data_IF_409380195444
#
_entry.id   IF_409380195444
#
_cell.length_a   1.000
_cell.length_b   1.000
_cell.length_c   1.000
_cell.angle_alpha   90.00
_cell.angle_beta   90.00
_cell.angle_gamma   90.00
#
_symmetry.space_group_name_H-M   'P 1'
#
loop_
_entity.id
_entity.type
_entity.pdbx_description
1 polymer ?
#
# COMPACT_ATOMS: atom_id res chain seq x y z
N UNK A 1 4.68 13.40 46.06
CA UNK A 1 4.46 14.64 45.63
C UNK A 1 3.91 14.22 44.36
N UNK A 2 2.75 15.09 44.01
CA UNK A 2 1.65 14.36 42.47
C UNK A 2 1.95 15.44 41.49
N UNK A 3 2.77 14.15 40.10
CA UNK A 3 3.24 14.64 39.00
C UNK A 3 2.08 15.77 38.70
N UNK A 4 2.44 17.21 38.49
CA UNK A 4 1.75 17.82 37.70
C UNK A 4 1.64 17.28 36.24
N UNK A 5 0.22 16.71 36.02
CA UNK A 5 -0.26 16.23 34.61
C UNK A 5 -0.15 17.99 33.37
N UNK A 6 0.83 17.51 33.06
CA UNK A 6 1.34 18.36 31.71
C UNK A 6 -0.48 18.39 30.40
N UNK A 7 -1.75 19.64 31.28
CA UNK A 7 -2.66 19.48 30.15
C UNK A 7 -2.69 20.29 28.82
N UNK A 8 -1.02 21.13 28.82
CA UNK A 8 -0.55 21.91 27.57
C UNK A 8 -0.92 21.45 26.30
N UNK A 9 -0.95 20.19 26.55
CA UNK A 9 -1.34 19.09 24.69
C UNK A 9 -2.28 19.94 24.23
N UNK A 10 -3.56 20.04 25.26
CA UNK A 10 -4.49 20.71 24.04
C UNK A 10 -4.44 22.04 23.82
N UNK A 11 -4.17 22.57 24.21
CA UNK A 11 -3.51 24.00 23.68
C UNK A 11 -2.42 23.88 22.25
N UNK A 12 -1.78 23.45 22.50
CA UNK A 12 -1.01 22.60 21.23
C UNK A 12 -1.76 21.58 20.23
N UNK A 13 -2.68 21.28 20.38
CA UNK A 13 -4.13 20.77 19.44
C UNK A 13 -4.78 22.15 19.01
N UNK A 14 -5.33 22.90 19.57
CA UNK A 14 -5.60 24.11 19.53
C UNK A 14 -5.08 24.63 18.43
N UNK A 15 -4.01 25.21 18.73
CA UNK A 15 -2.57 25.85 17.97
C UNK A 15 -2.37 24.90 16.61
N UNK A 16 -2.13 23.92 16.47
CA UNK A 16 -2.11 22.91 15.28
C UNK A 16 -3.16 22.95 14.90
N UNK A 17 -4.20 22.29 14.59
CA UNK A 17 -5.86 23.27 14.25
C UNK A 17 -5.51 24.22 13.71
N UNK A 18 -5.41 25.37 14.09
CA UNK A 18 -5.29 26.50 13.57
C UNK A 18 -4.37 26.77 12.48
N UNK A 19 -3.17 26.07 12.37
CA UNK A 19 -2.06 26.25 11.98
C UNK A 19 -2.29 25.76 10.81
N UNK A 20 -2.90 24.32 10.77
CA UNK A 20 -3.59 23.48 9.57
C UNK A 20 -4.81 24.52 8.79
N UNK A 21 -5.61 25.10 9.13
CA UNK A 21 -6.48 26.33 8.56
C UNK A 21 -5.86 27.21 8.11
N UNK A 22 -4.52 27.84 8.59
CA UNK A 22 -3.85 29.32 8.21
C UNK A 22 -3.13 28.44 6.74
N UNK A 23 -2.54 27.18 7.12
CA UNK A 23 -2.01 26.90 5.67
C UNK A 23 -2.64 26.20 4.50
N UNK A 24 -4.19 25.88 4.81
CA UNK A 24 -5.13 25.61 3.81
C UNK A 24 -4.62 24.01 3.43
N UNK A 25 -5.07 23.70 2.12
CA UNK A 25 -4.58 22.58 1.28
C UNK A 25 -3.70 21.61 1.43
N UNK A 26 -2.43 22.60 1.31
CA UNK A 26 -0.82 22.22 1.50
C UNK A 26 -0.27 22.35 2.73
N UNK A 27 -0.88 22.27 3.93
CA UNK A 27 -0.82 21.68 5.03
C UNK A 27 -0.20 20.27 5.41
N UNK A 28 1.13 19.94 5.96
CA UNK A 28 1.61 18.59 6.04
C UNK A 28 1.61 18.60 7.57
N UNK A 29 1.19 17.27 8.30
CA UNK A 29 1.62 17.56 9.71
C UNK A 29 3.32 17.67 9.75
N UNK A 30 4.19 17.17 9.01
CA UNK A 30 5.58 17.73 8.98
C UNK A 30 5.89 19.45 9.14
N UNK A 31 5.26 20.28 7.76
CA UNK A 31 5.02 21.77 8.10
C UNK A 31 4.35 22.57 9.12
N UNK A 32 3.26 21.79 9.42
CA UNK A 32 2.65 22.41 11.10
C UNK A 32 3.58 22.41 12.08
N UNK A 33 4.36 20.65 12.23
CA UNK A 33 4.90 20.49 13.53
C UNK A 33 6.50 21.58 13.24
N UNK A 34 7.21 21.95 12.13
CA UNK A 34 7.65 23.11 12.08
C UNK A 34 7.20 24.25 12.39
N UNK A 35 6.59 24.47 11.85
CA UNK A 35 5.80 25.69 12.28
C UNK A 35 5.33 26.13 14.16
N UNK A 36 5.57 25.00 14.61
CA UNK A 36 4.99 24.72 16.33
C UNK A 36 6.59 24.51 16.92
N UNK A 37 7.64 24.49 16.27
CA UNK A 37 8.76 24.49 16.77
C UNK A 37 8.67 22.68 17.48
N UNK A 38 7.98 22.19 17.19
CA UNK A 38 7.59 20.46 17.53
C UNK A 38 8.16 18.96 17.04
N UNK A 39 8.27 17.89 17.49
CA UNK A 39 8.59 16.63 16.91
C UNK A 39 7.28 16.01 16.73
N UNK A 40 7.06 15.88 15.32
CA UNK A 40 6.36 15.58 14.14
C UNK A 40 5.61 14.44 14.80
N UNK A 41 6.29 13.16 15.37
CA UNK A 41 5.66 12.08 15.91
C UNK A 41 4.36 12.21 16.97
N UNK A 42 5.38 13.00 17.95
CA UNK A 42 5.03 14.09 19.46
C UNK A 42 3.26 14.76 18.87
N UNK A 43 3.28 15.36 17.68
CA UNK A 43 2.20 16.57 17.71
C UNK A 43 1.36 15.65 16.95
N UNK A 44 1.21 14.68 16.10
CA UNK A 44 0.79 13.58 15.44
C UNK A 44 -0.31 13.11 16.52
N UNK A 45 0.78 12.46 17.73
CA UNK A 45 -0.51 11.69 19.11
C UNK A 45 -1.05 13.21 19.56
N UNK A 46 -0.58 13.82 19.83
CA UNK A 46 -1.06 15.56 20.44
C UNK A 46 -2.71 15.44 19.38
N UNK A 47 -2.59 15.51 18.15
CA UNK A 47 -3.49 15.83 17.20
C UNK A 47 -4.82 14.63 17.34
N UNK A 48 -4.45 13.60 17.36
CA UNK A 48 -4.75 12.27 16.92
C UNK A 48 -5.78 12.81 18.37
N UNK A 49 -5.16 12.58 19.58
CA UNK A 49 -6.02 12.40 21.37
C UNK A 49 -7.00 14.11 21.02
N UNK A 50 -6.75 14.94 20.73
CA UNK A 50 -7.40 16.12 20.57
C UNK A 50 -8.81 15.70 20.00
N UNK A 51 -8.13 15.37 18.27
CA UNK A 51 -9.73 15.11 17.30
C UNK A 51 -10.55 14.02 17.98
N UNK A 52 -9.55 12.68 18.56
CA UNK A 52 -10.41 12.11 19.55
C UNK A 52 -11.34 12.76 20.59
N UNK A 53 -11.17 13.49 21.18
CA UNK A 53 -11.71 14.53 22.41
C UNK A 53 -12.92 15.42 22.05
N UNK A 54 -12.72 16.10 20.67
CA UNK A 54 -13.35 16.99 20.05
C UNK A 54 -14.81 15.87 19.44
N UNK A 55 -14.45 14.96 19.17
CA UNK A 55 -15.57 14.29 18.45
C UNK A 55 -16.34 13.85 19.37
N UNK A 56 -16.08 13.60 20.88
CA UNK A 56 -16.91 12.88 22.32
C UNK A 56 -17.51 14.26 22.63
N UNK A 57 -16.93 15.43 22.43
CA UNK A 57 -16.91 16.40 23.26
C UNK A 57 -16.65 17.63 22.55
N UNK A 58 -17.83 17.96 21.38
CA UNK A 58 -17.44 19.59 20.51
C UNK A 58 -17.63 20.65 20.63
N UNK A 59 -17.56 20.62 22.19
CA UNK A 59 -17.51 22.41 22.68
C UNK A 59 -16.63 21.88 24.36
N UNK A 60 -15.85 21.34 24.23
CA UNK A 60 -15.20 21.26 25.41
C UNK A 60 -13.60 22.00 25.51
N UNK A 61 -14.18 23.02 26.83
CA UNK A 61 -13.04 24.27 27.29
C UNK A 61 -11.50 23.34 27.55
N UNK A 62 -10.39 24.17 27.48
CA UNK A 62 -9.47 24.10 28.06
C UNK A 62 -9.13 23.50 29.45
N UNK A 63 -10.37 24.69 29.87
CA UNK A 63 -9.95 24.55 31.92
C UNK A 63 -10.55 23.47 31.90
N UNK A 64 -11.33 22.38 31.03
CA UNK A 64 -11.33 21.14 31.72
C UNK A 64 -10.95 20.02 31.17
N UNK A 65 -10.00 20.07 30.46
CA UNK A 65 -8.84 18.72 30.14
C UNK A 65 -7.90 19.27 31.38
N UNK A 66 -7.80 18.00 32.00
CA UNK A 66 -6.73 18.18 33.04
C UNK A 66 -6.10 16.30 33.25
N UNK A 67 -6.06 15.86 31.96
CA UNK A 67 -5.44 15.01 31.71
C UNK A 67 -3.95 15.16 31.04
N UNK A 68 -3.28 13.78 30.68
CA UNK A 68 -2.43 14.32 29.52
C UNK A 68 -3.02 13.21 28.17
N UNK A 69 -2.77 13.53 27.05
CA UNK A 69 -2.90 13.45 25.79
C UNK A 69 -2.75 11.97 25.44
N UNK A 70 -1.88 11.01 26.48
CA UNK A 70 -2.02 9.59 26.54
C UNK A 70 -3.26 9.07 26.95
N UNK A 71 -3.99 9.70 27.80
CA UNK A 71 -5.36 9.42 28.47
C UNK A 71 -6.77 9.28 26.99
N UNK A 72 -6.64 10.07 26.39
CA UNK A 72 -7.54 10.71 24.99
C UNK A 72 -6.67 9.46 24.09
N UNK A 73 -5.88 9.08 23.85
CA UNK A 73 -4.94 8.10 22.49
C UNK A 73 -5.20 6.76 22.87
N UNK A 74 -5.02 6.05 24.65
CA UNK A 74 -5.78 5.11 24.83
C UNK A 74 -7.16 5.36 24.68
N UNK A 75 -8.48 5.95 25.30
CA UNK A 75 -9.30 6.07 24.86
C UNK A 75 -9.76 5.65 23.36
N UNK A 76 -9.47 6.52 22.69
CA UNK A 76 -9.82 6.37 20.79
C UNK A 76 -8.87 4.60 20.53
N UNK A 77 -8.20 4.10 21.16
CA UNK A 77 -7.77 2.63 21.08
C UNK A 77 -9.16 1.68 21.68
N UNK A 78 -9.61 1.50 22.78
CA UNK A 78 -10.45 1.30 23.36
C UNK A 78 -12.02 1.55 23.00
N UNK A 79 -12.33 3.07 22.15
CA UNK A 79 -13.39 3.17 21.35
C UNK A 79 -13.28 2.26 20.29
N UNK A 80 -12.31 2.03 19.94
CA UNK A 80 -12.54 0.76 18.47
C UNK A 80 -12.48 -0.58 18.96
N UNK A 81 -12.72 -0.98 19.68
CA UNK A 81 -12.73 -2.55 20.54
C UNK A 81 -14.21 -2.30 21.18
N UNK A 82 -14.65 -1.37 21.96
CA UNK A 82 -15.34 -1.08 22.92
C UNK A 82 -15.91 0.22 22.83
N UNK A 83 -17.04 0.89 22.26
CA UNK A 83 -17.39 2.45 22.24
C UNK A 83 -17.49 3.06 23.39
N UNK A 84 -18.94 1.75 24.12
CA UNK A 84 -19.88 2.00 25.42
C UNK A 84 -18.83 2.43 26.46
N UNK A 85 -17.75 1.30 26.60
CA UNK A 85 -16.56 1.61 27.62
C UNK A 85 -15.51 2.92 27.36
N UNK A 86 -15.77 2.88 26.07
CA UNK A 86 -14.74 4.34 26.12
C UNK A 86 -15.60 5.76 26.54
N UNK A 87 -16.45 5.91 26.46
CA UNK A 87 -17.89 7.05 26.97
C UNK A 87 -17.27 7.07 27.75
N UNK A 88 -17.90 6.03 29.16
CA UNK A 88 -17.79 5.41 30.41
C UNK A 88 -16.82 5.99 31.04
N UNK A 89 -15.68 5.82 30.27
CA UNK A 89 -14.44 5.89 31.07
C UNK A 89 -14.31 7.72 30.75
N UNK A 90 -14.61 8.42 29.88
CA UNK A 90 -13.87 9.54 29.04
C UNK A 90 -14.13 10.55 30.19
N UNK A 91 -15.11 11.11 31.22
CA UNK A 91 -14.96 11.84 32.52
C UNK A 91 -14.21 11.40 33.64
N UNK A 92 -14.15 10.42 33.47
CA UNK A 92 -13.09 10.20 34.67
C UNK A 92 -11.51 10.07 34.26
N UNK A 93 -11.17 9.97 33.01
CA UNK A 93 -10.12 9.87 32.40
C UNK A 93 -9.76 11.57 31.85
N UNK A 94 -10.64 12.17 31.18
CA UNK A 94 -10.36 13.80 31.64
C UNK A 94 -9.93 14.38 32.49
N UNK A 95 -10.40 14.60 33.59
CA UNK A 95 -9.74 15.08 35.22
C UNK A 95 -8.99 14.04 35.82
N UNK A 96 -8.26 13.32 34.62
CA UNK A 96 -6.97 12.54 35.15
C UNK A 96 -7.57 11.45 36.89
N UNK A 97 -8.69 11.41 36.51
CA UNK A 97 -9.24 10.45 38.07
C UNK A 97 -8.84 8.72 37.64
N UNK A 98 -8.84 8.22 36.25
CA UNK A 98 -8.16 7.38 35.76
C UNK A 98 -6.94 7.09 35.59
N UNK A 99 -6.15 6.46 35.88
CA UNK A 99 -4.83 6.28 35.70
C UNK A 99 -4.35 6.10 34.05
N UNK A 100 -3.14 5.62 33.36
CA UNK A 100 -2.71 5.80 32.40
C UNK A 100 -3.05 3.88 32.05
N UNK A 101 -2.04 3.27 33.29
CA UNK A 101 -2.11 2.18 33.78
C UNK A 101 -3.65 1.22 33.62
N UNK A 102 -4.84 1.55 34.43
CA UNK A 102 -5.67 1.23 34.45
C UNK A 102 -6.16 1.23 33.23
N UNK A 103 -6.07 2.28 31.96
CA UNK A 103 -6.52 2.36 30.40
C UNK A 103 -5.55 1.43 30.10
N UNK A 104 -4.55 1.36 30.31
CA UNK A 104 -3.49 0.01 29.74
C UNK A 104 -4.08 -0.93 30.00
N UNK A 105 -4.00 -1.54 31.27
CA UNK A 105 -4.66 -3.20 31.59
C UNK A 105 -6.19 -3.26 30.71
N UNK A 106 -7.03 -2.14 31.04
CA UNK A 106 -8.73 -2.22 30.45
C UNK A 106 -8.19 -2.46 28.82
N UNK A 107 -7.44 -1.73 28.42
CA UNK A 107 -7.55 -2.12 26.93
C UNK A 107 -6.54 -3.60 26.37
N UNK A 108 -5.82 -4.12 27.27
CA UNK A 108 -5.25 -5.19 27.47
C UNK A 108 -6.17 -6.50 27.43
N UNK A 109 -7.30 -6.15 28.62
CA UNK A 109 -8.34 -7.27 28.62
C UNK A 109 -9.10 -6.75 27.31
N UNK A 110 -9.79 -5.95 26.80
CA UNK A 110 -10.20 -6.16 25.82
C UNK A 110 -9.50 -6.77 24.70
N UNK A 111 -8.67 -6.72 24.39
CA UNK A 111 -7.82 -7.41 23.11
C UNK A 111 -7.28 -9.17 23.58
N UNK A 112 -7.48 -8.93 24.71
CA UNK A 112 -7.85 -10.67 24.98
C UNK A 112 -9.18 -11.34 25.22
N UNK A 113 -10.28 -10.49 25.27
CA UNK A 113 -11.74 -10.99 24.99
C UNK A 113 -12.23 -10.62 23.56
N UNK A 114 -11.93 -10.14 22.65
CA UNK A 114 -12.00 -9.90 21.28
C UNK A 114 -10.73 -10.24 20.37
N UNK A 115 -10.07 -11.24 20.31
CA UNK A 115 -8.84 -11.16 19.56
C UNK A 115 -9.02 -11.12 18.38
N UNK A 116 -9.98 -11.66 17.54
CA UNK A 116 -10.30 -11.67 16.35
C UNK A 116 -10.95 -9.92 15.46
N UNK A 117 -10.97 -8.60 16.70
CA UNK A 117 -11.20 -7.72 17.01
C UNK A 117 -10.42 -6.81 16.60
N UNK A 118 -9.23 -7.08 17.43
CA UNK A 118 -8.45 -6.52 18.17
C UNK A 118 -7.11 -7.33 16.57
N UNK A 119 -7.16 -8.15 16.31
CA UNK A 119 -6.39 -8.25 15.06
C UNK A 119 -6.92 -7.98 13.82
N UNK A 120 -7.88 -7.88 13.53
CA UNK A 120 -8.43 -6.64 12.48
C UNK A 120 -8.29 -5.27 12.96
N UNK A 121 -7.91 -4.36 13.77
CA UNK A 121 -7.77 -3.16 13.80
C UNK A 121 -6.47 -2.93 13.73
N UNK A 122 -5.62 -3.89 14.37
CA UNK A 122 -3.91 -3.62 14.27
C UNK A 122 -3.59 -4.05 12.95
N UNK A 123 -3.90 -5.28 12.08
CA UNK A 123 -3.62 -5.70 10.68
C UNK A 123 -4.34 -4.53 9.81
N UNK A 124 -5.55 -3.83 9.84
CA UNK A 124 -5.80 -2.59 8.90
C UNK A 124 -4.91 -0.98 9.03
N UNK A 125 -4.17 -0.85 10.42
CA UNK A 125 -3.55 0.07 11.07
C UNK A 125 -1.78 -0.48 10.26
N UNK A 126 -1.51 -1.67 10.53
CA UNK A 126 -0.17 -1.95 9.92
C UNK A 126 0.04 -2.15 8.47
N UNK A 127 -1.47 -2.23 7.44
CA UNK A 127 -1.64 -2.53 6.36
C UNK A 127 -1.69 -0.82 5.80
N UNK A 128 -2.06 0.48 6.21
CA UNK A 128 -2.21 1.38 6.28
C UNK A 128 -0.78 2.02 6.04
N UNK A 129 0.56 1.51 7.36
CA UNK A 129 1.92 1.98 7.17
C UNK A 129 2.36 1.20 5.94
N UNK A 130 2.20 -0.32 5.92
CA UNK A 130 2.91 -0.86 4.75
C UNK A 130 2.44 -0.31 3.29
N UNK A 131 0.98 0.06 3.26
CA UNK A 131 0.85 0.85 2.08
C UNK A 131 1.15 2.58 1.68
N UNK A 132 1.65 2.92 2.77
CA UNK A 132 2.27 4.91 2.66
C UNK A 132 3.55 4.15 3.17
N UNK A 133 4.47 3.15 3.34
CA UNK A 133 5.98 2.59 3.28
C UNK A 133 6.29 2.11 2.04
N UNK A 134 5.31 1.67 1.11
CA UNK A 134 5.21 0.90 0.09
C UNK A 134 5.25 2.35 -1.13
N UNK A 135 4.24 3.09 -0.97
CA UNK A 135 4.42 4.43 -1.90
C UNK A 135 5.95 5.43 -1.21
N UNK A 136 6.27 5.70 -0.35
CA UNK A 136 7.45 6.20 0.13
C UNK A 136 8.73 5.24 -0.59
N UNK A 137 8.94 4.09 -0.10
CA UNK A 137 9.86 3.25 -1.01
C UNK A 137 10.07 3.12 -3.01
N UNK A 138 8.91 3.02 -3.19
CA UNK A 138 8.46 3.87 -5.09
C UNK A 138 9.27 5.09 -4.75
N UNK A 139 8.32 5.98 -4.40
CA UNK A 139 9.48 7.09 -4.73
C UNK A 139 10.98 7.34 -4.37
N UNK A 140 10.74 6.52 -3.59
CA UNK A 140 12.71 6.55 -3.54
C UNK A 140 13.33 5.78 -4.47
N UNK A 141 12.67 4.66 -4.79
CA UNK A 141 13.25 4.03 -5.38
C UNK A 141 13.44 4.50 -7.17
N UNK A 142 12.27 5.40 -7.48
CA UNK A 142 12.52 6.45 -8.87
C UNK A 142 13.44 7.31 -8.95
N UNK A 143 13.63 7.91 -7.45
CA UNK A 143 14.63 9.16 -7.10
C UNK A 143 15.78 8.80 -7.47
N UNK A 144 16.31 6.80 -7.50
CA UNK A 144 17.28 6.19 -7.43
C UNK A 144 17.92 6.24 -8.78
N UNK A 145 17.08 5.42 -9.42
CA UNK A 145 16.58 4.54 -10.27
C UNK A 145 17.09 5.01 -11.80
N UNK A 146 17.97 4.26 -12.90
CA UNK A 146 17.49 4.90 -14.20
C UNK A 146 16.43 4.51 -14.88
N UNK A 147 15.77 5.24 -15.87
CA UNK A 147 14.39 4.96 -16.38
C UNK A 147 14.52 4.38 -17.95
N UNK A 148 15.68 3.83 -17.90
CA UNK A 148 15.93 2.78 -18.77
C UNK A 148 15.18 1.34 -18.18
N UNK A 149 15.71 1.21 -16.88
CA UNK A 149 14.60 0.14 -16.12
C UNK A 149 12.56 0.08 -16.35
N UNK A 150 12.65 1.02 -16.57
CA UNK A 150 10.94 1.21 -17.48
C UNK A 150 10.79 1.28 -18.35
N UNK A 151 11.78 0.93 -19.67
CA UNK A 151 11.87 1.24 -21.41
C UNK A 151 11.75 2.77 -21.11
N UNK A 152 11.98 3.13 -20.72
CA UNK A 152 11.81 4.84 -21.09
C UNK A 152 13.12 5.77 -21.18
N UNK A 153 14.74 5.51 -21.73
CA UNK A 153 15.31 6.29 -21.41
C UNK A 153 15.19 7.76 -21.95
N UNK A 154 16.30 8.42 -21.26
CA UNK A 154 15.97 10.15 -21.04
C UNK A 154 14.19 10.59 -20.51
N UNK A 155 13.39 9.78 -20.20
CA UNK A 155 11.96 9.73 -19.47
C UNK A 155 11.98 11.08 -18.47
N UNK A 156 10.91 11.05 -18.15
CA UNK A 156 10.69 11.79 -16.70
C UNK A 156 9.60 11.09 -15.65
N UNK A 157 9.73 11.14 -14.60
CA UNK A 157 8.78 10.90 -13.87
C UNK A 157 7.76 11.50 -12.51
N UNK A 158 6.14 11.31 -13.08
CA UNK A 158 5.21 12.36 -12.49
C UNK A 158 5.00 11.34 -11.33
N UNK A 159 5.05 12.20 -10.34
CA UNK A 159 4.80 11.26 -8.67
C UNK A 159 3.05 11.97 -8.35
N UNK A 160 2.38 11.08 -7.77
CA UNK A 160 0.84 11.69 -7.70
C UNK A 160 1.58 12.47 -6.43
N UNK A 161 0.40 13.76 -6.02
CA UNK A 161 0.53 14.31 -5.13
C UNK A 161 -0.41 14.04 -3.92
N UNK A 162 -1.56 12.98 -4.28
CA UNK A 162 -2.44 12.33 -3.43
C UNK A 162 -2.41 11.11 -4.13
N UNK A 163 -1.89 9.82 -3.30
CA UNK A 163 -2.22 8.62 -4.35
C UNK A 163 -3.13 7.75 -3.46
N UNK A 164 -4.24 8.27 -4.08
CA UNK A 164 -5.14 7.28 -3.77
C UNK A 164 -4.82 6.19 -4.22
N UNK A 165 -4.57 5.24 -3.40
CA UNK A 165 -3.61 3.95 -3.65
C UNK A 165 -4.89 2.51 -4.53
N UNK A 166 -5.95 2.84 -4.79
CA UNK A 166 -7.05 2.02 -4.77
C UNK A 166 -6.98 2.38 -6.42
N UNK A 167 -7.75 3.74 -6.85
CA UNK A 167 -8.10 3.71 -8.13
C UNK A 167 -6.84 5.06 -9.14
N UNK A 168 -6.25 5.48 -8.75
CA UNK A 168 -5.34 6.21 -9.37
C UNK A 168 -3.85 5.66 -9.55
N UNK A 169 -3.10 5.95 -10.63
CA UNK A 169 -1.76 5.55 -10.59
C UNK A 169 -0.66 6.56 -9.43
N UNK A 170 -0.04 5.58 -8.89
CA UNK A 170 1.17 6.21 -7.96
C UNK A 170 1.95 7.09 -8.22
N UNK A 171 2.48 6.90 -9.80
CA UNK A 171 3.75 7.49 -10.87
C UNK A 171 3.01 6.77 -12.22
N UNK A 172 3.28 8.20 -12.81
CA UNK A 172 3.41 7.72 -14.22
C UNK A 172 5.11 8.02 -14.83
N UNK A 173 5.58 7.13 -15.52
CA UNK A 173 7.12 7.61 -16.54
C UNK A 173 6.69 7.88 -17.71
N UNK A 174 7.10 8.73 -17.81
CA UNK A 174 7.13 9.21 -19.52
C UNK A 174 7.98 9.03 -20.70
N UNK A 175 8.54 8.81 -21.43
CA UNK A 175 9.28 8.78 -22.54
C UNK A 175 10.20 10.13 -22.73
N UNK A 176 10.68 10.49 -23.33
CA UNK A 176 11.77 11.66 -23.98
C UNK A 176 11.04 12.51 -24.82
N UNK A 177 9.60 12.30 -25.02
CA UNK A 177 8.79 12.86 -25.84
C UNK A 177 7.14 13.29 -24.96
N UNK A 178 7.40 12.98 -23.69
CA UNK A 178 6.32 13.04 -22.34
C UNK A 178 5.26 12.38 -23.07
N UNK A 179 5.22 11.24 -23.43
CA UNK A 179 4.41 10.20 -23.65
C UNK A 179 4.83 8.84 -22.17
N UNK A 180 3.08 8.61 -21.94
CA UNK A 180 2.92 7.57 -20.74
C UNK A 180 3.85 6.50 -21.22
N UNK A 181 5.18 5.96 -21.09
CA UNK A 181 5.46 4.57 -21.27
C UNK A 181 5.18 3.79 -19.97
N UNK A 182 4.84 4.16 -18.77
CA UNK A 182 4.64 3.18 -17.88
C UNK A 182 3.58 3.90 -16.65
N UNK A 183 2.87 3.21 -16.07
CA UNK A 183 1.72 3.67 -15.38
C UNK A 183 1.63 2.71 -13.89
N UNK A 184 2.56 3.05 -12.98
CA UNK A 184 2.61 2.38 -11.49
C UNK A 184 1.72 2.39 -10.57
N UNK A 185 0.99 1.35 -9.78
CA UNK A 185 0.29 1.18 -8.66
C UNK A 185 0.36 0.37 -8.13
N UNK A 186 0.75 1.20 -6.58
CA UNK A 186 1.22 0.37 -5.21
C UNK A 186 -0.09 -0.30 -4.73
N UNK A 187 -0.12 -1.68 -4.57
CA UNK A 187 -0.94 -2.62 -3.95
C UNK A 187 -0.72 -3.20 -3.10
N UNK A 188 -1.33 -3.34 -1.67
CA UNK A 188 -1.19 -3.90 -0.82
C UNK A 188 -2.08 -5.58 -0.71
N UNK A 189 -1.64 -6.51 -0.14
CA UNK A 189 -2.92 -7.27 0.17
C UNK A 189 -3.70 -7.39 0.73
N UNK A 190 -5.31 -7.90 0.73
CA UNK A 190 -6.43 -7.51 1.83
C UNK A 190 -6.55 -8.39 2.61
N UNK A 191 -6.38 -9.00 3.86
CA UNK A 191 -6.66 -9.65 4.51
C UNK A 191 -8.53 -10.26 4.90
N UNK A 192 -8.85 -9.11 4.64
CA UNK A 192 -10.18 -9.03 4.65
C UNK A 192 -11.09 -9.61 3.27
N UNK A 193 -10.81 -9.62 2.40
CA UNK A 193 -11.21 -10.32 0.89
C UNK A 193 -10.03 -11.84 0.54
N UNK A 194 -10.76 -12.82 0.10
CA UNK A 194 -10.10 -13.39 -0.85
C UNK A 194 -9.20 -13.29 -1.52
N UNK A 195 -8.16 -13.70 -1.23
CA UNK A 195 -6.74 -13.45 -2.40
C UNK A 195 -7.13 -13.36 -3.77
N UNK A 196 -7.78 -14.26 -4.27
CA UNK A 196 -8.54 -14.51 -5.80
C UNK A 196 -9.31 -13.58 -6.24
N UNK A 197 -10.10 -13.52 -5.35
CA UNK A 197 -10.59 -11.87 -5.73
C UNK A 197 -9.93 -10.55 -5.72
N UNK A 198 -9.58 -10.09 -4.61
CA UNK A 198 -8.31 -9.13 -4.71
C UNK A 198 -7.57 -9.01 -6.03
N UNK A 199 -7.03 -10.20 -6.23
CA UNK A 199 -6.08 -10.39 -7.83
C UNK A 199 -6.86 -10.33 -8.72
N UNK A 200 -8.14 -10.51 -8.79
CA UNK A 200 -9.33 -10.10 -10.12
C UNK A 200 -9.43 -8.66 -10.12
N UNK A 201 -9.85 -8.02 -9.19
CA UNK A 201 -10.04 -7.06 -8.83
C UNK A 201 -8.84 -6.01 -9.63
N UNK A 202 -7.79 -6.48 -9.27
CA UNK A 202 -6.33 -5.98 -9.86
C UNK A 202 -6.02 -6.30 -11.11
N UNK A 203 -6.89 -7.41 -11.61
CA UNK A 203 -6.44 -7.38 -13.20
C UNK A 203 -7.35 -6.41 -14.15
N UNK A 204 -8.78 -6.34 -13.56
CA UNK A 204 -9.73 -5.51 -14.16
C UNK A 204 -9.25 -4.28 -14.01
N UNK A 205 -8.55 -3.77 -12.75
CA UNK A 205 -8.50 -2.41 -12.52
C UNK A 205 -6.96 -1.95 -13.78
N UNK A 206 -6.38 -3.15 -13.95
CA UNK A 206 -5.00 -2.71 -14.97
C UNK A 206 -5.78 -2.79 -16.42
N UNK A 207 -6.81 -4.00 -16.94
CA UNK A 207 -7.09 -3.61 -18.05
C UNK A 207 -8.29 -2.41 -18.12
N UNK A 208 -8.60 -1.98 -17.12
CA UNK A 208 -9.58 -0.52 -17.37
C UNK A 208 -8.08 0.61 -17.64
N UNK A 209 -6.96 0.52 -17.25
CA UNK A 209 -6.23 1.36 -17.07
C UNK A 209 -5.11 1.27 -18.46
N UNK A 210 -5.56 0.07 -18.94
CA UNK A 210 -4.14 -0.46 -19.82
C UNK A 210 -4.27 0.83 -21.41
N UNK A 211 -5.38 1.34 -21.52
CA UNK A 211 -4.85 3.12 -22.28
C UNK A 211 -4.19 3.84 -21.77
N UNK A 212 -3.94 4.17 -20.55
CA UNK A 212 -2.86 5.37 -20.34
C UNK A 212 -1.24 5.56 -20.59
N UNK A 213 -1.12 4.14 -20.43
CA UNK A 213 0.38 3.95 -20.92
C UNK A 213 0.37 2.88 -21.52
N UNK A 214 1.87 2.25 -22.16
CA UNK A 214 2.59 1.04 -23.18
C UNK A 214 2.40 0.15 -21.75
N UNK A 215 2.64 0.20 -20.43
CA UNK A 215 2.68 -0.48 -19.61
C UNK A 215 2.36 -0.38 -18.02
N UNK A 216 1.22 -1.02 -17.75
CA UNK A 216 0.77 -1.16 -16.23
C UNK A 216 1.36 -1.88 -15.21
N UNK A 217 2.07 -1.14 -14.04
CA UNK A 217 3.24 -1.43 -13.52
C UNK A 217 2.08 -2.22 -12.37
N UNK A 218 1.86 -3.14 -11.42
CA UNK A 218 1.34 -3.45 -10.23
C UNK A 218 2.75 -3.55 -9.20
N UNK A 219 2.71 -2.72 -8.65
CA UNK A 219 3.97 -3.07 -7.44
C UNK A 219 3.68 -3.12 -6.33
N UNK A 220 4.26 -4.35 -5.53
CA UNK A 220 3.42 -4.93 -4.60
C UNK A 220 4.60 -4.80 -3.26
N UNK A 221 4.71 -4.38 -1.80
CA UNK A 221 5.52 -4.50 -1.15
C UNK A 221 6.43 -5.97 -0.99
N UNK A 222 6.31 -7.04 -1.42
CA UNK A 222 6.73 -8.47 -1.32
C UNK A 222 6.12 -9.15 -2.16
N UNK A 223 6.83 -10.68 -2.47
CA UNK A 223 6.37 -11.33 -3.41
C UNK A 223 5.04 -12.30 -2.63
N UNK A 224 4.17 -11.41 -2.68
CA UNK A 224 2.38 -12.07 -2.30
C UNK A 224 1.88 -13.13 -3.13
N UNK A 225 1.10 -13.90 -2.18
CA UNK A 225 0.12 -14.70 -2.67
C UNK A 225 -0.53 -13.80 -3.60
N UNK A 226 -1.20 -12.85 -3.54
CA UNK A 226 -2.15 -11.70 -4.67
C UNK A 226 -1.35 -11.42 -5.34
N UNK A 227 0.01 -11.43 -5.48
CA UNK A 227 0.90 -11.13 -6.84
C UNK A 227 1.11 -12.73 -7.59
N UNK A 228 1.16 -13.64 -7.07
CA UNK A 228 0.97 -14.80 -7.92
C UNK A 228 -0.27 -15.19 -8.25
N UNK A 229 -1.71 -14.54 -7.89
CA UNK A 229 -2.81 -15.35 -8.39
C UNK A 229 -2.87 -14.33 -9.61
N UNK A 230 -2.64 -13.05 -9.28
CA UNK A 230 -2.55 -11.74 -10.34
C UNK A 230 -1.81 -12.23 -11.53
N UNK A 231 -0.37 -12.97 -11.05
CA UNK A 231 0.17 -13.15 -12.36
C UNK A 231 -0.51 -14.47 -13.11
N UNK A 232 -1.18 -15.32 -12.53
CA UNK A 232 -1.71 -17.07 -13.05
C UNK A 232 -2.89 -16.15 -13.99
N UNK A 233 -3.56 -14.97 -13.44
CA UNK A 233 -4.21 -14.72 -13.94
C UNK A 233 -4.15 -13.97 -15.93
N UNK A 234 -2.88 -13.37 -15.72
CA UNK A 234 -2.09 -12.23 -16.84
C UNK A 234 -1.95 -13.65 -17.60
N UNK A 235 -1.39 -14.88 -17.17
CA UNK A 235 -1.49 -15.88 -18.09
C UNK A 235 -2.39 -16.40 -18.99
N UNK A 236 -3.33 -16.45 -18.20
CA UNK A 236 -4.64 -17.19 -18.99
C UNK A 236 -5.40 -16.40 -19.65
N UNK A 237 -5.57 -14.60 -19.47
CA UNK A 237 -6.48 -13.88 -19.43
C UNK A 237 -5.81 -12.92 -20.69
N UNK A 238 -4.33 -12.92 -20.68
CA UNK A 238 -3.56 -12.31 -21.32
C UNK A 238 -2.82 -10.82 -20.35
N UNK A 239 -1.79 -10.36 -20.84
CA UNK A 239 -0.88 -9.26 -20.19
C UNK A 239 0.46 -9.72 -19.82
N UNK A 240 0.65 -10.92 -19.63
CA UNK A 240 1.58 -11.03 -18.92
C UNK A 240 3.01 -11.17 -20.01
N UNK A 241 4.52 -11.13 -19.73
CA UNK A 241 5.51 -11.18 -20.21
C UNK A 241 6.17 -11.92 -21.35
N UNK A 242 5.15 -13.00 -21.08
CA UNK A 242 4.98 -14.69 -22.00
C UNK A 242 4.50 -14.15 -23.76
N UNK A 243 3.28 -12.84 -23.27
CA UNK A 243 2.49 -12.75 -24.70
C UNK A 243 3.29 -12.15 -25.41
N UNK A 244 3.84 -12.43 -26.55
CA UNK A 244 4.36 -11.98 -27.72
C UNK A 244 3.83 -10.38 -28.06
N UNK A 245 2.99 -10.02 -28.18
CA UNK A 245 2.11 -9.22 -28.66
C UNK A 245 1.81 -7.88 -27.14
N UNK A 246 1.28 -8.71 -26.27
CA UNK A 246 0.96 -8.22 -25.04
C UNK A 246 1.48 -7.81 -23.68
N UNK A 247 2.56 -8.22 -23.13
CA UNK A 247 3.48 -8.15 -22.19
C UNK A 247 3.34 -6.73 -21.69
N UNK A 248 1.79 -6.36 -21.70
CA UNK A 248 1.51 -4.92 -21.04
C UNK A 248 1.29 -4.64 -19.47
N UNK A 249 1.01 -5.74 -19.22
CA UNK A 249 1.51 -5.95 -17.21
C UNK A 249 2.21 -6.47 -16.84
N UNK A 250 2.97 -5.33 -15.76
CA UNK A 250 3.99 -5.94 -15.39
C UNK A 250 4.01 -5.83 -13.47
N UNK A 251 4.15 -7.09 -13.17
CA UNK A 251 4.07 -7.15 -11.53
C UNK A 251 5.75 -7.14 -11.11
N UNK A 252 5.70 -6.08 -10.07
CA UNK A 252 7.22 -5.98 -9.51
C UNK A 252 6.70 -6.08 -7.59
N UNK A 253 8.00 -6.43 -7.15
CA UNK A 253 7.53 -6.31 -5.70
C UNK A 253 9.27 -6.13 -5.17
N UNK A 254 8.87 -5.61 -3.91
CA UNK A 254 10.25 -5.15 -2.95
C UNK A 254 10.75 -6.11 -2.54
N UNK A 255 12.33 -5.85 -2.22
CA UNK A 255 12.97 -6.89 -1.94
C UNK A 255 13.91 -6.70 -1.13
N UNK A 256 14.34 -7.19 -0.10
CA UNK A 256 15.36 -6.98 0.86
C UNK A 256 16.81 -7.27 0.64
N UNK A 257 17.35 -6.88 -0.15
CA UNK A 257 19.35 -7.41 -0.12
C UNK A 257 20.02 -5.97 0.46
N UNK A 258 20.59 -6.36 1.86
CA UNK A 258 21.78 -5.90 2.45
C UNK A 258 21.66 -4.56 2.68
N UNK A 259 20.60 -4.23 3.70
CA UNK A 259 20.23 -2.96 3.98
C UNK A 259 19.63 -1.62 2.40
N UNK A 260 19.90 -2.36 1.31
CA UNK A 260 19.03 -1.14 0.07
C UNK A 260 17.82 -2.05 -0.05
N UNK A 261 16.56 -1.71 -0.19
CA UNK A 261 15.54 -2.63 -1.21
C UNK A 261 15.65 -1.81 -2.53
N UNK A 262 15.52 -3.16 -3.10
CA UNK A 262 15.25 -3.17 -4.30
C UNK A 262 13.99 -3.95 -5.19
N UNK A 263 13.58 -3.35 -6.37
CA UNK A 263 12.35 -3.46 -6.71
C UNK A 263 12.88 -5.09 -7.84
N UNK A 264 12.39 -6.22 -7.49
CA UNK A 264 12.20 -6.77 -8.59
C UNK A 264 11.05 -7.13 -9.67
N UNK A 265 11.59 -8.12 -10.46
CA UNK A 265 10.36 -7.62 -11.76
C UNK A 265 9.48 -9.46 -11.86
N UNK A 266 8.63 -9.41 -12.11
CA UNK A 266 8.33 -10.88 -12.33
C UNK A 266 8.28 -10.99 -13.50
N UNK A 267 9.10 -11.95 -14.21
CA UNK A 267 9.32 -11.72 -15.94
C UNK A 267 8.95 -12.80 -16.39
N UNK A 268 9.78 -13.25 -17.47
CA UNK A 268 9.61 -14.35 -18.35
C UNK A 268 9.75 -15.58 -17.65
N UNK A 269 10.89 -15.13 -17.17
CA UNK A 269 11.32 -16.44 -16.37
C UNK A 269 10.30 -17.31 -15.05
N UNK A 270 9.84 -16.15 -14.34
CA UNK A 270 9.11 -16.39 -13.14
C UNK A 270 7.59 -17.05 -13.55
N UNK A 271 7.45 -16.58 -14.99
CA UNK A 271 6.22 -16.49 -15.54
C UNK A 271 6.17 -18.29 -15.93
N UNK A 272 7.32 -18.40 -16.86
CA UNK A 272 7.71 -19.64 -17.50
C UNK A 272 7.58 -21.06 -16.02
N UNK A 273 8.13 -20.62 -15.02
CA UNK A 273 7.85 -21.55 -13.44
C UNK A 273 6.64 -21.97 -13.22
N UNK A 274 5.90 -20.65 -13.30
CA UNK A 274 4.57 -21.06 -12.87
C UNK A 274 3.56 -21.39 -13.54
N UNK A 275 4.03 -20.87 -15.28
CA UNK A 275 3.36 -21.68 -16.37
C UNK A 275 3.01 -23.05 -15.94
N UNK A 276 4.54 -23.67 -15.83
CA UNK A 276 4.87 -25.46 -15.61
C UNK A 276 4.00 -25.55 -13.85
N UNK A 277 3.88 -25.06 -12.82
CA UNK A 277 3.02 -25.29 -12.22
C UNK A 277 1.97 -25.39 -12.60
N UNK A 278 1.23 -24.75 -13.24
CA UNK A 278 -0.17 -24.56 -13.96
C UNK A 278 -0.53 -26.18 -15.00
N UNK A 279 0.90 -26.26 -15.47
CA UNK A 279 0.39 -27.33 -16.42
C UNK A 279 0.68 -28.85 -15.92
N UNK A 280 1.60 -28.66 -14.05
CA UNK A 280 1.13 -29.62 -13.72
C UNK A 280 0.27 -29.55 -12.59
N UNK A 281 -0.73 -28.86 -12.93
CA UNK A 281 -2.36 -29.01 -12.16
C UNK A 281 -1.81 -28.12 -10.83
N UNK A 282 -0.80 -27.40 -10.13
CA UNK A 282 -0.86 -26.49 -9.24
C UNK A 282 -1.25 -25.62 -9.24
N UNK A 283 -2.48 -25.58 -9.32
CA UNK A 283 -3.29 -24.03 -10.36
C UNK A 283 -4.24 -23.19 -8.96
N UNK A 284 -4.21 -21.74 -9.09
CA UNK A 284 -4.66 -21.26 -8.28
C UNK A 284 -6.39 -20.47 -9.00
N UNK A 285 -6.28 -20.56 -9.89
CA UNK A 285 -7.86 -20.76 -10.32
C UNK A 285 -8.16 -21.98 -11.24
N UNK A 286 -9.11 -22.93 -10.60
CA UNK A 286 -9.91 -23.41 -11.52
C UNK A 286 -10.44 -23.06 -13.16
N UNK A 287 -10.48 -23.80 -13.62
CA UNK A 287 -10.82 -23.50 -15.11
C UNK A 287 -12.16 -23.07 -15.26
N UNK A 288 -13.16 -23.93 -14.57
CA UNK A 288 -14.58 -22.66 -14.04
C UNK A 288 -15.18 -21.55 -13.46
N UNK A 289 -13.51 -21.34 -13.06
CA UNK A 289 -13.31 -19.92 -12.33
C UNK A 289 -13.41 -19.09 -13.29
N UNK A 290 -12.84 -19.56 -15.05
CA UNK A 290 -11.74 -18.68 -15.95
C UNK A 290 -12.85 -18.64 -17.13
N UNK A 291 -13.99 -19.59 -17.09
CA UNK A 291 -14.81 -19.69 -18.29
C UNK A 291 -16.33 -19.91 -18.18
N UNK A 292 -17.16 -19.52 -18.78
CA UNK A 292 -19.18 -19.39 -18.96
C UNK A 292 -19.07 -20.63 -18.93
N UNK A 293 -20.52 -21.36 -18.57
CA UNK A 293 -21.59 -22.04 -18.33
C UNK A 293 -23.27 -21.42 -18.42
N UNK A 294 -23.62 -21.29 -19.76
CA UNK A 294 -24.94 -20.93 -19.79
C UNK A 294 -25.83 -21.25 -18.24
N UNK A 295 -25.87 -21.63 -17.50
CA UNK A 295 -26.63 -22.34 -16.30
C UNK A 295 -25.43 -22.00 -15.12
N UNK A 296 -26.39 -20.98 -14.43
CA UNK A 296 -25.95 -21.08 -13.17
C UNK A 296 -25.54 -22.07 -12.11
N UNK A 297 -24.38 -22.55 -12.32
CA UNK A 297 -24.50 -24.16 -10.83
C UNK A 297 -25.03 -23.28 -9.60
N UNK A 298 -25.27 -23.93 -9.11
CA UNK A 298 -25.94 -23.71 -7.93
C UNK A 298 -24.80 -23.48 -7.20
N UNK A 299 -24.31 -22.63 -6.61
CA UNK A 299 -22.54 -21.39 -6.39
C UNK A 299 -23.02 -21.47 -4.70
N UNK A 300 -22.42 -21.44 -3.49
CA UNK A 300 -22.44 -20.37 -2.56
C UNK A 300 -21.80 -19.03 -2.43
N UNK A 301 -22.60 -18.11 -1.99
CA UNK A 301 -22.74 -16.83 -1.92
C UNK A 301 -21.32 -16.07 -2.21
N UNK A 302 -20.10 -16.69 -1.64
CA UNK A 302 -18.42 -16.56 -1.74
C UNK A 302 -17.88 -16.98 -2.75
N UNK A 303 -17.88 -17.53 -3.44
CA UNK A 303 -17.79 -17.40 -5.34
C UNK A 303 -17.65 -16.33 -6.26
N UNK A 304 -16.75 -15.29 -6.32
CA UNK A 304 -17.33 -14.74 -7.91
C UNK A 304 -16.74 -15.47 -9.21
N UNK A 305 -17.60 -15.01 -10.06
CA UNK A 305 -17.20 -15.68 -11.55
C UNK A 305 -17.15 -14.59 -12.51
N UNK A 306 -16.03 -15.10 -13.00
CA UNK A 306 -15.88 -14.07 -14.36
C UNK A 306 -16.30 -14.26 -15.74
N UNK A 307 -16.97 -13.19 -16.39
CA UNK A 307 -17.67 -12.63 -17.34
C UNK A 307 -17.34 -12.30 -18.25
N UNK A 308 -15.99 -13.22 -18.97
CA UNK A 308 -15.28 -12.62 -19.98
C UNK A 308 -15.68 -13.68 -21.07
N UNK A 309 -16.25 -13.42 -22.59
CA UNK A 309 -16.03 -13.86 -23.30
C UNK A 309 -14.74 -14.31 -24.41
N UNK A 310 -14.00 -15.08 -23.64
CA UNK A 310 -12.74 -15.58 -24.72
C UNK A 310 -12.18 -17.07 -23.77
N UNK A 311 -11.74 -18.00 -25.06
CA UNK A 311 -11.43 -19.23 -24.48
C UNK A 311 -10.10 -18.88 -24.07
N UNK A 312 -9.37 -19.64 -22.51
CA UNK A 312 -8.18 -19.46 -21.95
C UNK A 312 -7.30 -20.21 -22.60
N UNK A 313 -6.12 -19.67 -23.88
CA UNK A 313 -5.20 -20.70 -24.01
C UNK A 313 -3.90 -19.71 -23.21
N UNK A 314 -3.37 -20.97 -22.69
CA UNK A 314 -1.87 -20.49 -21.92
C UNK A 314 -1.13 -20.06 -23.17
N UNK A 315 -0.15 -18.90 -22.54
CA UNK A 315 1.13 -18.76 -24.07
C UNK A 315 2.20 -20.03 -23.93
N UNK A 316 2.74 -20.17 -25.10
CA UNK A 316 4.37 -20.63 -24.98
C UNK A 316 5.23 -19.48 -24.52
N UNK A 317 6.24 -20.68 -23.29
CA UNK A 317 6.80 -20.20 -22.85
C UNK A 317 8.59 -19.89 -23.83
N UNK A 318 8.79 -19.13 -24.81
CA UNK A 318 9.41 -19.15 -26.25
C UNK A 318 11.04 -18.90 -25.19
N UNK A 319 10.74 -17.76 -24.46
CA UNK A 319 12.07 -17.21 -23.96
C UNK A 319 11.74 -16.85 -22.32
N UNK A 320 12.90 -17.80 -21.73
CA UNK A 320 13.39 -17.63 -20.09
C UNK A 320 14.23 -16.35 -19.69
N UNK A 321 13.78 -15.24 -19.86
CA UNK A 321 14.99 -14.21 -19.61
C UNK A 321 14.58 -13.47 -18.10
N UNK A 322 15.56 -13.34 -17.68
CA UNK A 322 14.99 -12.65 -16.18
C UNK A 322 15.09 -10.87 -16.64
N UNK A 323 14.46 -10.08 -16.37
CA UNK A 323 13.94 -8.97 -16.70
C UNK A 323 15.47 -8.11 -16.92
N UNK A 324 16.44 -8.23 -16.02
CA UNK A 324 17.66 -7.55 -16.35
C UNK A 324 18.04 -7.87 -17.76
N UNK A 325 18.32 -9.42 -17.95
CA UNK A 325 18.74 -9.87 -19.38
C UNK A 325 17.92 -9.24 -20.69
N UNK A 326 16.48 -9.09 -20.49
CA UNK A 326 15.65 -8.00 -21.82
C UNK A 326 15.89 -6.95 -21.35
N UNK A 327 15.96 -6.05 -20.55
CA UNK A 327 16.92 -4.31 -20.78
C UNK A 327 18.37 -4.64 -21.50
N UNK A 328 18.70 -5.52 -21.21
CA UNK A 328 20.32 -5.52 -21.79
C UNK A 328 20.16 -5.82 -23.10
N UNK A 329 19.41 -6.97 -23.30
CA UNK A 329 19.07 -7.20 -24.99
C UNK A 329 18.54 -6.43 -25.80
N UNK A 330 17.46 -5.73 -25.39
CA UNK A 330 16.66 -4.21 -25.93
C UNK A 330 17.73 -2.96 -25.82
N UNK A 331 18.56 -3.01 -24.82
CA UNK A 331 19.37 -1.76 -25.04
C UNK A 331 20.37 -1.30 -26.37
N UNK A 332 19.79 -0.53 -26.97
CA UNK A 332 20.79 0.29 -28.07
C UNK A 332 21.42 0.35 -28.11
N UNK A 333 22.79 -0.13 -29.24
CA UNK A 333 23.90 0.38 -28.93
C UNK A 333 24.84 2.23 -28.44
N UNK A 334 23.41 2.86 -28.50
CA UNK A 334 23.88 4.28 -27.63
C UNK A 334 23.57 4.22 -26.14
N UNK A 335 23.09 3.32 -25.83
CA UNK A 335 22.50 3.69 -24.18
C UNK A 335 24.05 3.10 -23.32
N UNK A 336 24.38 4.36 -22.39
CA UNK A 336 25.34 4.42 -21.46
C UNK A 336 25.29 3.01 -20.47
N UNK A 337 24.45 2.51 -20.45
CA UNK A 337 24.04 1.34 -19.58
C UNK A 337 25.11 0.23 -19.38
N UNK A 338 26.15 0.34 -20.01
CA UNK A 338 26.86 -0.72 -19.46
C UNK A 338 28.39 -0.60 -19.17
N UNK A 339 28.58 0.59 -18.65
CA UNK A 339 29.12 1.63 -18.12
C UNK A 339 28.77 1.88 -16.29
N UNK A 340 27.52 1.57 -16.34
CA UNK A 340 27.19 2.23 -15.06
C UNK A 340 26.96 0.85 -14.19
N UNK A 341 26.61 -0.18 -14.93
CA UNK A 341 25.89 -1.03 -14.41
C UNK A 341 27.87 -2.18 -14.16
N UNK A 342 28.23 -1.97 -14.53
CA UNK A 342 29.41 -2.50 -14.16
C UNK A 342 30.37 -1.55 -12.99
N UNK A 343 30.30 -0.66 -12.83
CA UNK A 343 30.55 0.41 -11.84
C UNK A 343 30.03 0.48 -10.80
N UNK A 344 28.71 -0.20 -10.47
CA UNK A 344 28.00 -0.73 -9.46
C UNK A 344 28.42 -1.62 -8.25
N UNK A 345 28.49 -2.81 -9.49
CA UNK A 345 28.73 -4.12 -9.26
C UNK A 345 30.36 -4.52 -8.56
N UNK A 346 30.86 -3.42 -8.72
CA UNK A 346 32.40 -3.64 -8.46
C UNK A 346 32.96 -2.73 -7.63
N UNK A 347 31.97 -2.02 -6.69
CA UNK A 347 32.30 -0.91 -6.31
C UNK A 347 30.78 -1.45 -4.81
N UNK A 348 30.91 -1.96 -3.90
CA UNK A 348 30.34 -1.75 -2.79
C UNK A 348 30.47 -0.23 -1.92
N UNK A 349 28.91 0.20 -2.43
CA UNK A 349 28.59 1.64 -2.19
C UNK A 349 27.09 1.48 -1.97
#
# INVERSE_FOLDING_TARGET
MARTVDSRWFDTYLNAKRAFEQQGQAATMASVAQALGMNQKTLSRMVSAGRYLERCLPAVDQLQVRCSYVHMELLDKISRISPLLAEELLSGALVNQISISALSERLAELRSQSPLLAHAINARAEKRRTAKGLVRDLFSYLDGTPLEFFEAPDGAVLKSASANVFQAPTAAVLDSQGNPQAVLFCKVGGDSRPVSGVAMDLYELAVARRHMARKVWMVFPERSEVLLHLAELSLWLGGSPLHEDTGWLRLAYFTDAHERMWLSVFFENDCAKLLTEIEAGQRRYELHQLTWTAAPPEIPDDVRVLSIGYTPELPKAKFTRSYEEYLRATATEQTYYLKRLGVQGGMGI
#
